data_IF_043744740915
#
_entry.id   IF_043744740915
#
_cell.length_a   1.000
_cell.length_b   1.000
_cell.length_c   1.000
_cell.angle_alpha   90.00
_cell.angle_beta   90.00
_cell.angle_gamma   90.00
#
_symmetry.space_group_name_H-M   'P 1'
#
loop_
_entity.id
_entity.type
_entity.pdbx_description
1 polymer ?
#
# COMPACT_ATOMS: atom_id res chain seq x y z
N UNK A 1 10.94 -47.10 9.60
CA UNK A 1 11.44 -46.08 8.30
C UNK A 1 10.89 -44.53 9.28
N UNK A 2 11.14 -44.02 10.16
CA UNK A 2 10.70 -42.89 10.45
C UNK A 2 11.20 -41.89 9.75
N UNK A 3 10.04 -41.32 9.05
CA UNK A 3 10.04 -39.89 8.12
C UNK A 3 10.48 -38.77 9.21
N UNK A 4 11.97 -38.60 9.17
CA UNK A 4 12.79 -37.35 9.72
C UNK A 4 12.41 -36.10 8.75
N UNK A 5 11.69 -35.60 9.63
CA UNK A 5 10.94 -34.51 8.93
C UNK A 5 12.13 -33.27 9.61
N UNK A 6 12.64 -32.41 9.31
CA UNK A 6 13.63 -31.22 9.62
C UNK A 6 13.53 -31.05 11.28
N UNK A 7 12.63 -30.67 11.01
CA UNK A 7 11.90 -30.47 12.80
C UNK A 7 12.40 -31.47 13.57
N UNK A 8 12.37 -32.60 13.69
CA UNK A 8 12.78 -33.78 14.46
C UNK A 8 14.27 -34.09 14.68
N UNK A 9 14.68 -33.61 13.57
CA UNK A 9 16.64 -33.64 13.70
C UNK A 9 16.89 -32.34 14.31
N UNK A 10 16.50 -31.48 14.31
CA UNK A 10 16.65 -29.86 15.17
C UNK A 10 16.35 -30.03 16.51
N UNK A 11 15.17 -30.48 17.18
CA UNK A 11 14.80 -30.60 18.33
C UNK A 11 14.85 -31.59 19.39
N UNK A 12 15.24 -32.83 18.12
CA UNK A 12 14.98 -34.72 19.04
C UNK A 12 13.52 -35.03 18.76
N UNK A 13 13.56 -36.36 18.90
CA UNK A 13 12.11 -37.06 19.17
C UNK A 13 11.44 -37.03 20.39
N UNK A 14 11.95 -36.08 21.49
CA UNK A 14 11.46 -35.77 22.92
C UNK A 14 11.15 -34.46 22.46
N UNK A 15 10.30 -33.77 21.85
CA UNK A 15 9.78 -32.32 22.14
C UNK A 15 8.80 -31.78 23.39
N UNK A 16 9.73 -31.51 24.36
CA UNK A 16 9.43 -30.94 25.70
C UNK A 16 8.34 -30.49 25.26
N UNK A 17 6.81 -30.47 25.99
CA UNK A 17 5.93 -29.56 25.47
C UNK A 17 6.55 -28.35 27.31
N UNK A 18 6.11 -27.23 26.46
CA UNK A 18 6.70 -26.51 27.71
C UNK A 18 5.62 -26.36 28.91
N UNK A 19 5.87 -26.13 30.25
CA UNK A 19 4.77 -26.04 30.74
C UNK A 19 3.96 -24.76 31.36
N UNK A 20 4.37 -23.84 30.03
CA UNK A 20 3.49 -22.70 30.10
C UNK A 20 2.08 -23.19 29.46
N UNK A 21 2.30 -24.07 28.53
CA UNK A 21 0.84 -24.69 27.74
C UNK A 21 0.13 -25.50 28.85
N UNK A 22 0.86 -26.24 29.88
CA UNK A 22 -0.04 -26.99 30.60
C UNK A 22 -0.41 -26.43 31.90
N UNK A 23 0.18 -25.25 32.66
CA UNK A 23 0.09 -24.66 33.95
C UNK A 23 -0.27 -23.04 33.81
N UNK A 24 -1.68 -22.68 33.90
CA UNK A 24 -1.57 -21.04 34.46
C UNK A 24 -0.58 -19.87 35.10
N UNK A 25 0.15 -19.25 34.26
CA UNK A 25 1.36 -18.40 34.91
C UNK A 25 0.47 -17.05 35.58
N UNK A 26 1.29 -16.39 36.14
CA UNK A 26 0.61 -15.21 36.29
C UNK A 26 0.56 -14.22 34.99
N UNK A 27 1.17 -14.29 34.21
CA UNK A 27 0.89 -13.95 33.05
C UNK A 27 -0.56 -14.19 32.20
N UNK A 28 -0.81 -15.40 32.37
CA UNK A 28 -2.09 -16.10 31.86
C UNK A 28 -3.55 -15.87 32.55
N UNK A 29 -3.08 -15.81 34.18
CA UNK A 29 -4.08 -15.39 35.24
C UNK A 29 -4.74 -14.17 35.31
N UNK A 30 -4.16 -13.26 34.53
CA UNK A 30 -3.97 -11.78 34.49
C UNK A 30 -4.78 -10.87 33.53
N UNK A 31 -5.40 -11.74 32.65
CA UNK A 31 -5.76 -11.83 31.59
C UNK A 31 -7.38 -11.18 31.43
N UNK A 32 -7.59 -10.34 31.53
CA UNK A 32 -8.78 -10.05 31.16
C UNK A 32 -9.09 -10.11 29.58
N UNK A 33 -9.99 -11.08 29.35
CA UNK A 33 -10.20 -11.13 28.59
C UNK A 33 -11.11 -10.39 27.60
N UNK A 34 -12.40 -10.09 28.59
CA UNK A 34 -13.25 -9.28 28.21
C UNK A 34 -12.61 -7.62 27.61
N UNK A 35 -12.28 -7.05 28.97
CA UNK A 35 -11.63 -6.21 28.52
C UNK A 35 -10.78 -5.95 27.40
N UNK A 36 -9.78 -6.82 27.13
CA UNK A 36 -8.63 -6.90 26.12
C UNK A 36 -9.83 -7.03 24.58
N UNK A 37 -11.23 -7.72 24.60
CA UNK A 37 -11.71 -7.43 23.38
C UNK A 37 -12.38 -6.43 23.40
N UNK A 38 -12.46 -5.61 24.29
CA UNK A 38 -13.52 -4.09 24.03
C UNK A 38 -12.60 -3.27 23.62
N UNK A 39 -11.25 -3.42 24.03
CA UNK A 39 -10.09 -2.53 24.01
C UNK A 39 -9.66 -2.90 22.06
N UNK A 40 -9.64 -4.19 21.51
CA UNK A 40 -9.50 -4.71 20.43
C UNK A 40 -10.47 -3.83 19.56
N UNK A 41 -11.53 -3.99 20.03
CA UNK A 41 -13.05 -3.67 19.05
C UNK A 41 -12.45 -2.21 18.93
N UNK A 42 -12.62 -1.50 19.81
CA UNK A 42 -12.16 0.13 19.67
C UNK A 42 -10.96 0.39 18.99
N UNK A 43 -9.57 -0.25 19.07
CA UNK A 43 -8.71 -0.23 18.42
C UNK A 43 -9.02 -0.55 16.79
N UNK A 44 -9.97 -1.14 16.52
CA UNK A 44 -10.35 -1.35 15.14
C UNK A 44 -10.79 -0.26 14.51
N UNK A 45 -11.92 -0.04 15.18
CA UNK A 45 -12.71 1.36 14.62
C UNK A 45 -12.04 2.00 14.43
N UNK A 46 -11.49 3.12 15.22
CA UNK A 46 -10.53 3.50 15.30
C UNK A 46 -9.89 4.05 14.01
N UNK A 47 -8.48 2.42 13.93
CA UNK A 47 -8.06 2.57 12.73
C UNK A 47 -9.20 2.73 11.41
N UNK A 48 -10.13 1.89 11.37
CA UNK A 48 -11.28 2.58 10.17
C UNK A 48 -11.24 3.53 9.50
N UNK A 49 -11.98 4.18 11.01
CA UNK A 49 -12.15 5.84 10.77
C UNK A 49 -10.93 6.26 10.19
N UNK A 50 -9.68 6.43 10.98
CA UNK A 50 -8.40 7.09 10.34
C UNK A 50 -8.30 6.53 8.91
N UNK A 51 -8.51 5.38 8.36
CA UNK A 51 -8.34 4.95 6.74
C UNK A 51 -9.66 5.72 5.98
N UNK A 52 -10.74 5.69 6.38
CA UNK A 52 -11.48 6.44 5.87
C UNK A 52 -11.28 7.78 6.09
N UNK A 53 -11.02 8.59 6.99
CA UNK A 53 -10.74 9.87 6.73
C UNK A 53 -9.08 10.26 5.58
N UNK A 54 -8.12 9.46 5.93
CA UNK A 54 -7.05 9.30 4.86
C UNK A 54 -7.55 9.09 3.45
N UNK A 55 -8.37 7.77 3.15
CA UNK A 55 -9.11 8.43 1.75
C UNK A 55 -9.76 9.03 1.43
N UNK A 56 -10.62 9.69 2.30
CA UNK A 56 -11.39 11.23 1.66
C UNK A 56 -10.25 12.51 1.10
N UNK A 57 -9.34 12.29 2.31
CA UNK A 57 -8.55 13.57 2.24
C UNK A 57 -7.74 13.07 0.56
N UNK A 58 -7.09 12.10 0.66
CA UNK A 58 -6.88 11.77 -0.96
C UNK A 58 -7.75 11.79 -2.14
N UNK A 59 -9.00 11.34 -1.98
CA UNK A 59 -9.38 11.37 -2.97
C UNK A 59 -10.03 12.64 -3.69
N UNK A 60 -10.42 13.95 -2.68
CA UNK A 60 -10.58 15.43 -2.62
C UNK A 60 -8.85 15.97 -3.40
N UNK A 61 -7.56 15.92 -2.62
CA UNK A 61 -6.49 16.16 -3.83
C UNK A 61 -6.84 15.59 -4.89
N UNK A 62 -6.79 14.49 -5.18
CA UNK A 62 -6.60 13.44 -6.54
C UNK A 62 -7.69 14.43 -7.02
N UNK A 63 -9.42 14.83 -7.07
CA UNK A 63 -10.16 15.58 -7.25
C UNK A 63 -10.01 17.40 -7.55
N UNK A 64 -8.90 17.70 -6.79
CA UNK A 64 -8.63 18.68 -6.92
C UNK A 64 -7.43 18.93 -8.53
N UNK A 65 -6.67 18.27 -8.57
CA UNK A 65 -5.38 18.20 -9.30
C UNK A 65 -5.87 18.09 -10.57
N UNK A 66 -6.97 16.82 -10.65
CA UNK A 66 -8.05 16.48 -12.23
C UNK A 66 -8.48 18.20 -11.96
N UNK A 67 -9.32 18.66 -11.30
CA UNK A 67 -9.80 19.95 -12.09
C UNK A 67 -8.73 20.96 -12.23
N UNK A 68 -8.04 21.21 -11.38
CA UNK A 68 -7.06 22.02 -11.86
C UNK A 68 -6.51 21.79 -13.26
N UNK A 69 -5.63 20.86 -14.16
CA UNK A 69 -5.37 20.31 -14.73
C UNK A 69 -6.21 20.19 -15.72
N UNK A 70 -7.28 19.36 -16.01
CA UNK A 70 -8.19 19.52 -16.83
C UNK A 70 -8.70 20.95 -17.02
N UNK A 71 -8.74 22.05 -16.38
CA UNK A 71 -9.15 23.70 -16.26
C UNK A 71 -8.25 24.05 -17.53
N UNK A 72 -7.34 23.52 -17.51
CA UNK A 72 -6.28 24.45 -18.05
C UNK A 72 -5.36 23.64 -19.93
N UNK A 73 -6.26 21.95 -19.49
CA UNK A 73 -6.31 21.90 -20.97
C UNK A 73 -7.55 22.49 -22.32
N UNK A 74 -7.10 23.12 -22.97
CA UNK A 74 -7.77 23.51 -24.16
C UNK A 74 -7.94 21.92 -25.19
N UNK A 75 -9.14 21.46 -24.89
CA UNK A 75 -9.58 20.53 -25.71
C UNK A 75 -9.05 20.86 -27.47
N UNK A 76 -8.37 20.82 -28.16
CA UNK A 76 -8.05 21.04 -29.45
C UNK A 76 -8.40 19.40 -30.56
N UNK A 77 -9.21 19.94 -31.54
CA UNK A 77 -9.34 18.95 -32.70
C UNK A 77 -9.23 18.94 -33.82
N UNK A 78 -8.33 18.14 -34.23
CA UNK A 78 -7.47 18.30 -35.51
C UNK A 78 -8.37 17.42 -36.63
N UNK A 79 -8.11 18.02 -37.97
CA UNK A 79 -8.69 17.93 -39.10
C UNK A 79 -7.48 17.28 -40.04
N UNK A 80 -7.60 16.28 -40.62
CA UNK A 80 -7.03 15.85 -42.09
C UNK A 80 -6.40 17.49 -43.03
N UNK A 81 -5.10 17.62 -43.09
CA UNK A 81 -4.98 18.76 -43.63
C UNK A 81 -4.41 19.62 -42.94
N UNK A 82 -4.69 19.44 -41.38
CA UNK A 82 -3.72 20.78 -40.76
C UNK A 82 -2.43 20.39 -40.21
N UNK A 83 -1.92 21.77 -40.38
CA UNK A 83 -0.40 21.67 -40.12
C UNK A 83 -0.08 22.01 -38.49
N UNK A 84 0.23 21.34 -38.25
CA UNK A 84 0.87 21.63 -36.44
C UNK A 84 2.48 20.99 -36.13
N UNK A 85 2.82 21.96 -35.33
CA UNK A 85 4.08 21.93 -34.79
C UNK A 85 4.23 20.64 -33.92
N UNK A 86 5.24 19.35 -34.25
CA UNK A 86 5.55 18.92 -33.01
C UNK A 86 6.61 19.16 -32.91
N UNK A 87 6.91 18.53 -31.26
CA UNK A 87 7.95 18.80 -30.64
C UNK A 87 9.24 17.95 -30.97
N UNK A 88 10.45 18.55 -30.98
CA UNK A 88 11.27 17.86 -31.22
C UNK A 88 11.55 16.38 -30.78
N UNK A 89 11.46 16.25 -29.63
CA UNK A 89 11.98 15.07 -28.72
C UNK A 89 11.10 13.79 -29.77
N UNK A 90 9.19 14.11 -30.06
CA UNK A 90 8.34 13.57 -30.45
C UNK A 90 8.66 13.42 -31.82
N UNK A 91 9.60 14.18 -32.78
CA UNK A 91 9.13 14.00 -33.81
C UNK A 91 11.22 13.07 -34.77
N UNK A 92 11.78 12.29 -33.44
CA UNK A 92 13.21 11.80 -33.28
C UNK A 92 14.35 12.64 -34.45
N UNK A 93 14.01 13.88 -34.46
CA UNK A 93 14.75 14.91 -34.82
C UNK A 93 16.20 14.74 -34.44
N UNK A 94 17.46 15.07 -35.40
CA UNK A 94 18.67 15.03 -34.99
C UNK A 94 18.51 16.11 -33.75
N UNK A 95 19.34 16.09 -33.06
CA UNK A 95 19.71 16.62 -31.66
C UNK A 95 19.90 18.03 -32.36
N UNK A 96 19.50 19.00 -32.59
CA UNK A 96 19.98 20.61 -33.25
C UNK A 96 21.08 21.10 -31.94
N UNK A 97 21.55 20.53 -30.88
CA UNK A 97 22.31 20.90 -29.82
C UNK A 97 22.34 22.13 -29.38
N UNK A 98 22.42 23.07 -28.41
CA UNK A 98 22.15 24.08 -27.42
C UNK A 98 21.01 25.24 -28.50
N UNK A 99 21.29 25.38 -29.54
CA UNK A 99 20.67 26.21 -30.36
C UNK A 99 19.56 25.75 -31.30
N UNK A 100 19.25 24.40 -31.20
CA UNK A 100 18.35 24.01 -31.72
C UNK A 100 16.41 24.19 -31.24
N UNK A 101 15.75 24.31 -32.51
CA UNK A 101 14.47 24.81 -31.93
C UNK A 101 14.20 23.55 -30.62
N UNK A 102 13.44 24.03 -29.75
CA UNK A 102 12.94 23.42 -28.63
C UNK A 102 11.96 22.55 -28.82
#
# INVERSE_FOLDING_TARGET
>A
SHDDTPFSLTYGTEAVIPAEIGMPTYRTTAVDVVNNDKELRLNLDLLEERRELTAINEARSKAQMTKYYNSRVRGVAFQPGNFVYRSNDASHAAAGGKLGPK
#
